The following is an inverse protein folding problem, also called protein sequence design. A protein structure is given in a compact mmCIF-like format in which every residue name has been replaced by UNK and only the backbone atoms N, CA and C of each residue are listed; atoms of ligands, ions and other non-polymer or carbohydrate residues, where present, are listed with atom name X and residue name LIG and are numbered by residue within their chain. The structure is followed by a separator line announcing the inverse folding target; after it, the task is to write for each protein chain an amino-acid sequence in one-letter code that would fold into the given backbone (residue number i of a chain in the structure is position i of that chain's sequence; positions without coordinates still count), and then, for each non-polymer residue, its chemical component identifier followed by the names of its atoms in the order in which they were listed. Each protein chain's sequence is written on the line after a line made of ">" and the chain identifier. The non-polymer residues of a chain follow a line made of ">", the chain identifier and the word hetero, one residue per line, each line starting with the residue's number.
data_IF_609674671525
#
_entry.id   IF_609674671525
#
_cell.length_a   1.000
_cell.length_b   1.000
_cell.length_c   1.000
_cell.angle_alpha   90.00
_cell.angle_beta   90.00
_cell.angle_gamma   90.00
#
_symmetry.space_group_name_H-M   'P 1'
#
loop_
_entity.id
_entity.type
_entity.pdbx_description
1 polymer ?
#
# COMPACT_ATOMS: atom_id res chain seq x y z
N UNK A 1 16.24 -6.22 -24.67
CA UNK A 1 16.35 -6.98 -23.42
C UNK A 1 17.69 -6.61 -22.97
N UNK A 2 19.38 -7.22 -23.28
CA UNK A 2 20.64 -6.12 -23.22
C UNK A 2 20.66 -5.23 -22.90
N UNK A 3 20.12 -4.37 -23.85
CA UNK A 3 20.66 -2.86 -23.74
C UNK A 3 19.98 -1.89 -22.41
N UNK A 4 18.76 -2.48 -22.73
CA UNK A 4 18.25 -2.07 -21.28
C UNK A 4 18.36 -2.38 -20.20
N UNK A 5 19.19 -3.41 -19.80
CA UNK A 5 19.89 -4.37 -18.63
C UNK A 5 21.47 -3.04 -18.61
N UNK A 6 22.13 -3.43 -19.93
CA UNK A 6 23.14 -2.37 -19.41
C UNK A 6 23.00 -0.47 -18.97
N UNK A 7 21.96 -0.32 -20.03
CA UNK A 7 21.48 0.86 -19.32
C UNK A 7 21.19 1.63 -17.58
N UNK A 8 20.35 0.23 -17.20
CA UNK A 8 20.10 -0.04 -15.87
C UNK A 8 20.97 0.26 -14.91
N UNK A 9 21.69 -0.86 -15.26
CA UNK A 9 23.28 -1.17 -14.56
C UNK A 9 23.97 0.36 -14.45
N UNK A 10 24.14 1.00 -15.68
CA UNK A 10 24.62 2.60 -15.35
C UNK A 10 24.38 3.37 -14.97
N UNK A 11 23.11 3.72 -15.09
CA UNK A 11 22.57 4.34 -14.06
C UNK A 11 22.65 3.92 -12.79
N UNK A 12 22.63 2.81 -12.06
CA UNK A 12 22.51 2.48 -11.26
C UNK A 12 24.24 2.71 -10.21
N UNK A 13 25.34 2.32 -11.28
CA UNK A 13 26.45 2.76 -11.42
C UNK A 13 26.77 4.45 -10.84
N UNK A 14 26.26 5.15 -11.91
CA UNK A 14 26.12 6.92 -11.32
C UNK A 14 25.45 7.52 -10.17
N UNK A 15 24.18 6.58 -9.91
CA UNK A 15 23.49 7.18 -8.60
C UNK A 15 24.04 7.24 -7.32
N UNK A 16 24.85 5.87 -7.46
CA UNK A 16 25.78 5.45 -6.22
C UNK A 16 27.05 6.45 -6.09
N UNK A 17 27.67 6.80 -7.56
CA UNK A 17 28.88 7.03 -7.27
C UNK A 17 28.65 8.45 -7.11
N UNK A 18 27.66 9.25 -7.63
CA UNK A 18 27.16 10.55 -7.23
C UNK A 18 26.59 10.77 -5.78
N UNK A 19 25.95 9.80 -5.48
CA UNK A 19 25.76 9.74 -3.69
C UNK A 19 26.71 9.79 -2.68
N UNK A 20 28.14 9.32 -3.45
CA UNK A 20 29.49 9.43 -2.74
C UNK A 20 30.14 10.63 -2.71
N UNK A 21 30.23 11.26 -4.35
CA UNK A 21 30.12 12.56 -4.52
C UNK A 21 30.17 13.60 -3.71
N UNK A 22 28.47 13.63 -3.59
CA UNK A 22 27.80 14.81 -2.78
C UNK A 22 28.32 14.66 -1.17
N UNK A 23 28.44 12.97 -1.01
CA UNK A 23 28.89 12.79 0.55
C UNK A 23 30.25 13.38 0.95
N UNK A 24 31.21 13.40 0.22
CA UNK A 24 32.42 13.97 0.05
C UNK A 24 32.54 15.18 0.10
N UNK A 25 31.90 16.06 -0.55
CA UNK A 25 31.97 17.69 -1.23
C UNK A 25 31.37 18.61 0.01
N UNK A 26 30.02 17.68 1.31
CA UNK A 26 29.82 17.60 2.85
C UNK A 26 30.73 17.76 3.63
N UNK A 27 31.96 17.17 3.20
CA UNK A 27 33.45 17.19 3.93
C UNK A 27 34.37 18.57 3.73
N UNK A 28 34.30 18.79 2.51
CA UNK A 28 35.16 19.89 2.25
C UNK A 28 35.13 21.47 3.34
N UNK A 29 36.17 22.32 3.26
CA UNK A 29 36.88 23.23 4.26
C UNK A 29 35.70 24.15 3.96
N UNK A 30 35.30 24.54 2.78
CA UNK A 30 34.30 25.34 1.33
C UNK A 30 32.92 24.73 1.99
N UNK A 31 32.44 24.07 2.68
CA UNK A 31 30.95 23.47 3.06
C UNK A 31 30.44 24.71 3.16
N UNK A 32 28.92 25.21 3.22
CA UNK A 32 28.44 26.36 3.20
C UNK A 32 26.59 25.97 3.10
N UNK A 33 26.04 27.03 3.21
CA UNK A 33 24.42 26.67 3.61
C UNK A 33 24.22 26.72 1.57
N UNK A 34 24.69 27.64 0.85
CA UNK A 34 24.58 27.80 -0.52
C UNK A 34 25.25 26.42 -0.93
N UNK A 35 26.46 25.91 -0.76
CA UNK A 35 26.91 24.54 -1.24
C UNK A 35 25.67 23.15 -0.82
N UNK A 36 25.30 23.27 0.26
CA UNK A 36 23.93 21.97 0.41
C UNK A 36 22.39 22.58 -0.13
N UNK A 37 22.17 23.85 -0.51
CA UNK A 37 21.15 23.99 -1.28
C UNK A 37 21.78 23.16 -2.40
N UNK A 38 22.48 23.38 -3.20
CA UNK A 38 22.99 22.91 -4.44
C UNK A 38 23.00 21.18 -4.80
N UNK A 39 23.35 20.98 -3.30
CA UNK A 39 24.01 19.68 -2.98
C UNK A 39 22.22 18.92 -2.54
N UNK A 40 21.55 19.60 -1.96
CA UNK A 40 20.14 18.74 -1.92
C UNK A 40 19.22 18.81 -3.64
N UNK A 41 19.56 19.63 -4.13
CA UNK A 41 18.82 19.95 -5.73
C UNK A 41 19.81 19.06 -6.48
N UNK A 42 20.61 18.39 -6.52
CA UNK A 42 21.44 17.42 -7.17
C UNK A 42 20.74 16.02 -6.77
N UNK A 43 20.53 15.78 -5.58
CA UNK A 43 19.81 14.18 -5.03
C UNK A 43 18.61 14.32 -5.25
N UNK A 44 17.38 15.22 -5.19
CA UNK A 44 16.15 14.92 -5.85
C UNK A 44 16.20 15.08 -6.94
N UNK A 45 16.82 15.66 -7.62
CA UNK A 45 17.60 14.91 -9.50
C UNK A 45 17.60 13.79 -9.66
N UNK A 46 18.34 13.22 -8.80
CA UNK A 46 19.06 11.63 -9.04
C UNK A 46 18.11 11.13 -8.11
N UNK A 47 17.45 10.92 -7.34
CA UNK A 47 15.96 10.36 -6.88
C UNK A 47 14.63 10.80 -7.78
N UNK A 48 14.67 11.32 -8.65
CA UNK A 48 13.97 11.40 -9.86
C UNK A 48 14.22 10.75 -10.56
N UNK A 49 15.58 10.82 -11.19
CA UNK A 49 16.24 9.38 -11.99
C UNK A 49 15.86 7.91 -11.27
N UNK A 50 15.97 7.42 -10.43
CA UNK A 50 15.62 6.28 -9.77
C UNK A 50 14.37 6.11 -9.46
N UNK A 51 13.28 6.96 -9.59
CA UNK A 51 12.01 6.62 -9.83
C UNK A 51 11.95 6.50 -11.11
N UNK A 52 12.40 7.14 -12.32
CA UNK A 52 12.56 6.14 -13.40
C UNK A 52 12.77 5.28 -14.08
N UNK A 53 14.03 4.72 -13.57
CA UNK A 53 14.10 3.10 -13.00
C UNK A 53 13.47 2.44 -12.28
N UNK A 54 12.61 2.97 -11.55
CA UNK A 54 11.44 2.01 -10.72
C UNK A 54 10.54 2.00 -12.03
N UNK A 55 9.91 2.67 -12.70
CA UNK A 55 8.79 2.09 -13.17
C UNK A 55 9.62 2.15 -14.77
N UNK A 56 10.34 1.69 -14.82
CA UNK A 56 11.09 0.79 -16.23
C UNK A 56 11.04 -0.54 -15.93
N UNK A 57 11.32 -0.87 -14.27
CA UNK A 57 11.44 -2.03 -14.14
C UNK A 57 9.88 -2.88 -13.46
N UNK A 58 8.85 -1.90 -13.01
CA UNK A 58 7.85 -2.57 -12.99
C UNK A 58 7.04 -2.93 -14.20
N UNK A 59 7.07 -2.12 -15.40
CA UNK A 59 6.96 -2.16 -16.48
C UNK A 59 7.18 -3.55 -16.86
N UNK A 60 8.85 -3.88 -16.86
CA UNK A 60 9.38 -5.32 -17.67
C UNK A 60 8.96 -6.52 -16.20
N UNK A 61 8.78 -6.37 -15.36
CA UNK A 61 8.04 -7.07 -14.66
C UNK A 61 6.42 -7.59 -14.90
N UNK A 62 5.60 -6.56 -14.71
CA UNK A 62 4.53 -6.64 -15.39
C UNK A 62 4.20 -7.09 -16.42
N UNK A 63 5.05 -7.07 -17.52
CA UNK A 63 4.89 -7.99 -18.76
C UNK A 63 5.90 -9.37 -18.90
N UNK A 64 7.00 -9.46 -18.27
CA UNK A 64 7.67 -10.28 -18.45
C UNK A 64 8.00 -11.84 -16.67
N UNK A 65 7.29 -11.19 -15.65
CA UNK A 65 7.09 -11.52 -14.92
C UNK A 65 8.40 -12.48 -14.15
N UNK A 66 8.18 -13.76 -13.70
CA UNK A 66 9.58 -14.85 -13.73
C UNK A 66 10.96 -14.93 -14.37
N UNK A 67 10.18 -14.65 -15.86
CA UNK A 67 10.90 -14.89 -16.75
C UNK A 67 12.37 -13.72 -16.91
N UNK A 68 11.98 -12.97 -16.16
CA UNK A 68 13.24 -11.76 -15.63
C UNK A 68 14.05 -11.80 -14.87
N UNK A 69 13.94 -12.48 -13.66
CA UNK A 69 14.44 -13.19 -12.94
C UNK A 69 15.89 -13.10 -13.03
N UNK A 70 16.08 -14.03 -13.92
CA UNK A 70 17.90 -14.74 -13.80
C UNK A 70 18.35 -13.08 -14.77
N UNK A 71 18.12 -11.89 -15.47
CA UNK A 71 18.12 -10.95 -15.40
C UNK A 71 18.45 -9.91 -14.57
N UNK A 72 17.26 -9.91 -13.86
CA UNK A 72 17.13 -9.22 -12.46
C UNK A 72 18.69 -9.30 -11.68
N UNK A 73 18.81 -10.70 -11.88
CA UNK A 73 19.80 -10.83 -10.90
C UNK A 73 21.44 -10.78 -10.80
N UNK A 74 21.50 -9.74 -11.98
CA UNK A 74 22.45 -8.85 -12.21
C UNK A 74 22.65 -7.47 -11.60
N UNK A 75 21.38 -6.92 -11.24
CA UNK A 75 21.14 -5.42 -10.76
C UNK A 75 21.15 -6.02 -8.90
N UNK A 76 20.83 -6.95 -8.59
CA UNK A 76 20.75 -7.66 -7.40
C UNK A 76 21.84 -6.55 -6.29
N UNK A 77 23.31 -6.48 -6.59
CA UNK A 77 23.68 -6.10 -5.45
C UNK A 77 23.52 -4.33 -5.21
N UNK A 78 23.01 -3.70 -6.52
CA UNK A 78 22.52 -2.04 -6.01
C UNK A 78 21.31 -2.34 -5.59
N UNK A 79 20.13 -3.19 -5.54
CA UNK A 79 19.20 -3.18 -5.16
C UNK A 79 18.86 -3.50 -3.56
N UNK A 80 19.85 -4.42 -3.20
CA UNK A 80 20.20 -4.75 -1.85
C UNK A 80 20.89 -3.54 -1.01
N UNK A 81 22.05 -2.60 -1.79
CA UNK A 81 22.30 -1.60 -1.33
C UNK A 81 21.76 -0.51 -1.34
N UNK A 82 20.90 0.00 -1.74
CA UNK A 82 19.65 0.75 -1.79
C UNK A 82 18.66 1.02 -0.36
N UNK A 83 18.51 -0.60 0.00
CA UNK A 83 17.62 -0.79 1.49
C UNK A 83 18.95 -0.90 2.60
N UNK A 84 19.71 -0.61 2.32
CA UNK A 84 20.80 -0.61 3.46
C UNK A 84 20.86 -0.03 4.32
N UNK A 85 21.00 -0.43 5.67
CA UNK A 85 20.92 0.73 7.22
C UNK A 85 21.50 2.35 6.74
N UNK A 86 22.44 1.99 5.91
CA UNK A 86 23.56 3.40 6.01
C UNK A 86 23.16 4.21 4.98
N UNK A 87 21.65 3.80 3.87
CA UNK A 87 21.04 4.74 2.87
C UNK A 87 20.18 5.95 3.28
N UNK A 88 20.02 6.83 2.65
CA UNK A 88 19.01 8.26 2.65
C UNK A 88 17.50 7.24 2.74
N UNK A 89 16.39 7.77 3.09
CA UNK A 89 15.02 7.65 2.67
C UNK A 89 14.51 7.17 1.68
N UNK A 90 14.95 8.08 0.68
CA UNK A 90 14.17 8.26 -0.52
C UNK A 90 15.24 6.91 -1.49
N UNK A 91 16.22 6.29 -1.37
CA UNK A 91 17.09 5.39 -1.78
C UNK A 91 16.02 3.82 -1.27
N UNK A 92 15.92 3.99 0.10
CA UNK A 92 15.23 3.20 0.57
C UNK A 92 13.96 2.34 0.22
N UNK A 93 13.59 3.44 0.33
CA UNK A 93 12.41 3.83 -0.76
C UNK A 93 11.76 2.90 -2.10
N UNK A 94 12.64 3.61 -2.58
CA UNK A 94 12.50 3.20 -4.35
C UNK A 94 13.38 1.52 -4.22
N UNK A 95 13.92 1.44 -3.50
CA UNK A 95 14.74 0.19 -3.38
C UNK A 95 13.80 -1.02 -2.92
N UNK A 96 12.84 -0.78 -2.19
CA UNK A 96 11.61 -1.09 -1.51
C UNK A 96 11.13 -1.77 -2.65
N UNK A 97 10.44 -0.77 -3.32
CA UNK A 97 9.28 -0.24 -4.33
C UNK A 97 9.84 -1.48 -5.54
N UNK A 98 11.18 -1.62 -5.57
CA UNK A 98 11.53 -2.57 -6.81
C UNK A 98 11.33 -4.02 -5.86
N UNK A 99 11.35 -4.54 -4.66
CA UNK A 99 11.15 -5.19 -4.02
C UNK A 99 9.65 -5.90 -4.11
N UNK A 100 8.93 -4.73 -4.17
CA UNK A 100 7.32 -5.05 -3.71
C UNK A 100 7.22 -5.84 -5.21
N UNK A 101 7.74 -4.89 -6.79
CA UNK A 101 7.42 -5.49 -7.95
C UNK A 101 7.46 -7.13 -8.13
N UNK A 102 8.73 -7.21 -7.85
CA UNK A 102 9.28 -8.91 -7.32
C UNK A 102 8.30 -9.76 -7.04
N UNK A 103 7.85 -9.19 -5.72
CA UNK A 103 6.74 -9.97 -4.91
C UNK A 103 5.54 -10.50 -5.98
N UNK A 104 5.04 -8.82 -6.12
CA UNK A 104 3.74 -9.14 -6.52
C UNK A 104 3.95 -9.35 -8.55
N UNK A 105 4.74 -9.34 -8.95
CA UNK A 105 4.92 -10.16 -10.42
C UNK A 105 5.36 -10.80 -10.45
N UNK A 106 6.06 -11.92 -9.79
CA UNK A 106 6.69 -12.86 -9.65
C UNK A 106 6.35 -13.49 -8.87
N UNK A 107 5.33 -13.41 -7.61
CA UNK A 107 4.79 -14.06 -6.88
C UNK A 107 5.61 -15.51 -6.00
N UNK A 108 5.29 -16.55 -5.82
CA UNK A 108 6.10 -17.58 -5.28
C UNK A 108 7.70 -17.82 -5.25
N UNK A 109 8.14 -17.41 -6.42
CA UNK A 109 9.15 -17.00 -7.12
C UNK A 109 9.95 -16.35 -6.45
N UNK A 110 9.39 -15.16 -5.40
CA UNK A 110 10.50 -14.28 -4.85
C UNK A 110 10.77 -14.65 -3.35
N UNK A 111 10.19 -16.17 -3.07
CA UNK A 111 10.82 -16.23 -1.61
C UNK A 111 12.62 -16.64 -2.39
N UNK A 112 13.11 -16.80 -3.30
CA UNK A 112 14.49 -17.10 -3.37
C UNK A 112 15.32 -15.75 -3.12
N UNK A 113 14.47 -14.56 -3.19
CA UNK A 113 15.39 -13.58 -2.58
C UNK A 113 15.01 -12.71 -1.18
N UNK A 114 14.07 -13.41 -0.15
CA UNK A 114 13.86 -12.84 0.82
C UNK A 114 15.07 -12.75 2.03
N UNK A 115 16.17 -13.59 1.67
CA UNK A 115 17.03 -12.84 3.00
C UNK A 115 17.78 -11.67 2.51
N UNK A 116 17.52 -11.17 0.96
CA UNK A 116 17.51 -9.73 0.26
C UNK A 116 17.09 -8.26 1.37
N UNK A 117 15.67 -8.51 1.55
CA UNK A 117 14.87 -7.47 1.41
C UNK A 117 13.77 -7.80 3.08
N UNK A 118 13.46 -8.98 3.35
CA UNK A 118 12.52 -9.34 4.47
C UNK A 118 12.97 -8.90 5.50
N UNK A 119 13.65 -8.86 5.86
CA UNK A 119 13.91 -7.99 7.55
C UNK A 119 14.12 -6.73 7.20
N UNK A 120 14.83 -6.03 6.45
CA UNK A 120 14.13 -4.60 5.90
C UNK A 120 12.90 -4.30 5.91
N UNK A 121 12.49 -4.58 4.83
CA UNK A 121 10.66 -4.36 4.79
C UNK A 121 9.77 -4.63 5.67
N UNK A 122 10.21 -5.10 6.73
CA UNK A 122 9.46 -5.50 8.17
C UNK A 122 9.55 -4.61 9.01
N UNK A 123 10.92 -4.06 9.37
CA UNK A 123 11.52 -3.14 9.61
C UNK A 123 11.25 -1.98 9.51
N UNK A 124 10.86 -1.77 8.31
CA UNK A 124 10.31 -0.39 7.79
C UNK A 124 8.74 0.02 8.17
N UNK A 125 8.15 -1.07 8.15
CA UNK A 125 6.49 -0.87 9.03
C UNK A 125 6.75 -0.22 10.55
N UNK A 126 7.82 0.16 10.81
CA UNK A 126 7.54 1.48 12.19
C UNK A 126 9.09 2.53 11.72
N UNK A 127 9.27 2.60 10.69
CA UNK A 127 10.39 3.47 10.05
C UNK A 127 9.50 5.07 10.67
N UNK A 128 10.19 6.03 11.21
CA UNK A 128 10.05 7.19 11.17
C UNK A 128 9.06 7.71 9.72
N UNK A 129 10.19 7.47 8.52
CA UNK A 129 9.14 8.15 6.93
C UNK A 129 8.42 7.09 6.68
N UNK A 130 6.96 8.10 6.29
CA UNK A 130 5.94 7.73 6.29
C UNK A 130 5.81 7.08 4.95
N UNK A 131 6.90 7.66 3.87
CA UNK A 131 6.97 6.90 2.20
C UNK A 131 7.70 5.41 2.97
N UNK A 132 8.39 5.10 3.75
CA UNK A 132 9.25 3.77 3.79
C UNK A 132 8.07 2.99 4.25
N UNK A 133 7.06 3.32 5.53
CA UNK A 133 5.74 2.86 6.06
C UNK A 133 5.00 2.53 4.93
N UNK A 134 4.64 3.34 4.12
CA UNK A 134 3.86 2.82 3.12
C UNK A 134 4.14 1.90 1.99
N UNK A 135 5.56 1.77 1.64
CA UNK A 135 6.30 0.80 0.56
C UNK A 135 6.19 -0.21 1.23
N UNK A 136 6.84 -0.38 2.74
CA UNK A 136 6.51 -1.76 3.75
C UNK A 136 4.99 -2.21 3.69
N UNK A 137 3.88 -1.31 4.02
CA UNK A 137 2.96 -2.08 4.12
C UNK A 137 2.66 -2.65 2.91
N UNK A 138 2.22 -1.84 1.44
CA UNK A 138 2.44 -2.37 0.06
C UNK A 138 2.76 -3.73 0.16
N UNK A 139 4.23 -3.54 0.12
CA UNK A 139 4.91 -4.63 -0.15
C UNK A 139 4.05 -6.25 0.77
N UNK A 140 3.84 -5.50 2.12
CA UNK A 140 3.12 -6.70 3.02
C UNK A 140 1.82 -7.75 2.33
N UNK A 141 0.93 -6.38 1.55
CA UNK A 141 -0.26 -6.48 1.15
C UNK A 141 -0.24 -7.58 0.03
N UNK A 142 1.21 -6.77 -0.92
CA UNK A 142 1.15 -7.61 -2.16
C UNK A 142 1.79 -9.14 -1.88
N UNK A 143 2.85 -9.30 -0.91
CA UNK A 143 3.13 -10.46 -0.45
C UNK A 143 1.90 -11.17 -0.07
N UNK A 144 0.69 -11.03 0.61
CA UNK A 144 -0.29 -11.43 1.19
C UNK A 144 -1.24 -12.39 -0.19
N UNK A 145 -1.06 -11.25 -1.47
CA UNK A 145 -2.04 -11.22 -2.23
C UNK A 145 -1.07 -12.61 -3.07
N UNK A 146 -0.16 -12.66 -3.48
CA UNK A 146 0.56 -13.10 -4.86
C UNK A 146 1.67 -13.59 -4.56
N UNK A 147 2.43 -13.09 -3.34
CA UNK A 147 3.22 -14.21 -2.89
C UNK A 147 3.24 -15.94 -2.34
N UNK A 148 1.96 -16.45 -1.97
CA UNK A 148 1.62 -17.70 -1.85
C UNK A 148 1.63 -17.88 -0.34
N UNK A 149 1.42 -19.46 -0.08
CA UNK A 149 1.01 -19.90 1.37
C UNK A 149 2.55 -20.07 2.16
N UNK A 150 3.82 -19.62 1.35
CA UNK A 150 5.10 -19.85 1.90
C UNK A 150 5.72 -18.55 2.80
N UNK A 151 4.22 -17.25 2.61
CA UNK A 151 4.50 -16.08 3.15
C UNK A 151 3.57 -16.45 4.74
N UNK A 152 2.68 -17.46 4.69
CA UNK A 152 1.59 -16.99 6.01
C UNK A 152 2.80 -16.78 6.95
N UNK A 153 3.41 -17.28 7.28
CA UNK A 153 3.99 -16.65 8.74
C UNK A 153 4.46 -15.25 9.00
N UNK A 154 4.87 -14.99 7.68
CA UNK A 154 5.54 -13.19 7.54
C UNK A 154 4.66 -12.13 7.61
N UNK A 155 3.32 -12.98 7.13
CA UNK A 155 2.12 -11.88 7.27
C UNK A 155 1.42 -12.19 8.71
N UNK A 156 1.48 -13.34 9.53
CA UNK A 156 0.71 -13.01 10.68
C UNK A 156 2.02 -12.27 11.36
N UNK A 157 3.72 -12.45 11.25
CA UNK A 157 3.99 -11.64 12.07
C UNK A 157 4.05 -9.94 11.80
N UNK A 158 3.33 -9.75 10.14
CA UNK A 158 3.60 -8.36 10.64
C UNK A 158 2.23 -8.02 10.29
N UNK A 159 1.23 -8.51 10.99
CA UNK A 159 -0.16 -8.09 11.24
C UNK A 159 -0.31 -6.92 12.25
N UNK A 160 0.53 -7.67 13.86
CA UNK A 160 0.48 -6.22 14.63
C UNK A 160 1.24 -4.80 14.28
N UNK A 161 1.98 -5.41 13.47
CA UNK A 161 2.79 -3.98 13.42
C UNK A 161 2.08 -2.94 12.51
N UNK A 162 1.46 -3.63 11.31
CA UNK A 162 0.53 -3.06 10.61
C UNK A 162 -0.72 -2.63 11.58
N UNK A 163 -0.86 -3.53 12.68
CA UNK A 163 -2.15 -2.94 13.43
C UNK A 163 -1.69 -1.56 14.40
N UNK A 164 0.16 -1.53 14.63
CA UNK A 164 0.33 -0.38 15.48
C UNK A 164 0.44 0.68 14.63
N UNK A 165 0.86 0.64 13.07
CA UNK A 165 0.62 1.56 12.43
C UNK A 165 -0.70 2.74 12.57
N UNK A 166 -1.93 1.94 12.27
CA UNK A 166 -3.10 2.35 12.22
C UNK A 166 -3.40 3.07 13.09
N UNK A 167 -3.01 1.91 14.44
CA UNK A 167 -3.74 2.84 16.09
C UNK A 167 -2.85 4.04 16.88
N UNK A 168 -1.61 4.44 15.64
CA UNK A 168 -1.04 5.75 16.11
C UNK A 168 -1.78 6.88 16.01
N UNK A 169 -1.44 7.63 17.05
CA UNK A 169 -2.74 8.56 17.10
C UNK A 169 -2.25 9.71 16.25
N UNK A 170 -1.55 9.75 15.14
CA UNK A 170 -0.97 10.70 14.10
C UNK A 170 -1.66 10.01 12.75
N UNK A 171 -2.18 9.10 13.14
CA UNK A 171 -2.46 7.71 11.71
C UNK A 171 -3.19 8.26 10.66
N UNK A 172 -4.02 9.30 10.86
CA UNK A 172 -5.16 9.82 9.86
C UNK A 172 -4.23 11.67 9.61
N UNK A 173 -3.09 11.82 10.02
CA UNK A 173 -2.30 13.09 9.64
C UNK A 173 -2.16 13.02 8.01
N UNK A 174 -2.60 14.20 7.36
CA UNK A 174 -1.69 14.21 6.07
C UNK A 174 -0.51 13.52 5.34
N UNK A 175 0.78 13.32 6.37
CA UNK A 175 1.51 12.95 6.18
C UNK A 175 1.64 11.50 6.47
N UNK A 176 0.65 10.75 7.09
CA UNK A 176 0.14 9.63 7.47
C UNK A 176 -0.49 9.07 7.12
N UNK A 177 -1.30 9.47 6.40
CA UNK A 177 -2.81 8.81 5.64
C UNK A 177 -2.72 7.90 4.89
N UNK A 178 -1.87 8.33 4.03
CA UNK A 178 -1.33 6.88 2.85
C UNK A 178 -0.71 5.81 3.13
N UNK A 179 0.18 5.70 4.39
CA UNK A 179 0.70 4.86 4.79
C UNK A 179 -0.02 3.64 5.99
N UNK A 180 -0.92 4.52 6.77
CA UNK A 180 -2.09 4.10 7.17
C UNK A 180 -2.93 3.24 6.55
N UNK A 181 -3.42 3.95 5.27
CA UNK A 181 -4.72 2.90 4.03
C UNK A 181 -3.69 1.93 3.72
N UNK A 182 -2.65 2.48 3.24
CA UNK A 182 -2.25 0.95 2.97
C UNK A 182 -1.82 -0.42 3.87
N UNK A 183 -1.58 0.39 4.88
CA UNK A 183 -1.58 -0.98 6.45
C UNK A 183 -2.89 -1.09 6.31
N UNK A 184 -4.16 -0.85 6.44
CA UNK A 184 -5.39 -1.17 6.60
C UNK A 184 -5.37 -1.88 5.19
N UNK A 185 -5.57 -1.75 3.94
CA UNK A 185 -5.10 -2.53 2.67
C UNK A 185 -4.87 -3.62 2.90
N UNK A 186 -3.17 -4.28 3.89
CA UNK A 186 -2.68 -4.92 3.44
C UNK A 186 -3.57 -5.96 4.88
N UNK A 187 -4.02 -5.27 5.46
CA UNK A 187 -4.28 -6.51 6.62
C UNK A 187 -5.71 -6.80 5.74
N UNK A 188 -6.35 -6.08 4.78
CA UNK A 188 -7.93 -7.07 4.13
C UNK A 188 -7.28 -8.00 3.26
N UNK A 189 -5.90 -7.47 2.89
CA UNK A 189 -5.05 -8.67 1.43
C UNK A 189 -4.38 -9.73 2.59
N UNK A 190 -4.49 -9.34 4.07
CA UNK A 190 -3.54 -11.30 4.37
C UNK A 190 -5.22 -11.64 4.76
N UNK A 191 -6.27 -11.33 5.30
CA UNK A 191 -7.36 -11.48 5.66
C UNK A 191 -8.12 -12.28 4.13
N UNK A 192 -7.84 -12.07 3.35
CA UNK A 192 -8.61 -12.90 1.82
C UNK A 192 -7.57 -13.45 1.31
N UNK A 193 -6.72 -13.13 1.53
CA UNK A 193 -5.40 -14.55 0.94
C UNK A 193 -4.93 -15.28 1.66
N UNK A 194 -4.28 -14.85 2.59
CA UNK A 194 -2.87 -15.36 3.35
C UNK A 194 -3.28 -15.68 4.69
N UNK A 195 -4.34 -16.09 5.06
CA UNK A 195 -4.76 -16.13 6.65
C UNK A 195 -4.65 -17.36 7.11
N UNK A 196 -3.69 -18.38 6.80
CA UNK A 196 -3.53 -19.95 7.41
C UNK A 196 -2.76 -19.67 8.77
N UNK A 197 -2.21 -18.35 9.25
CA UNK A 197 -1.70 -18.11 10.65
C UNK A 197 -2.03 -17.04 11.21
N UNK A 198 -3.54 -16.97 10.88
CA UNK A 198 -4.29 -15.81 11.76
C UNK A 198 -5.87 -16.06 11.99
N UNK A 199 -5.93 -15.98 13.36
CA UNK A 199 -7.49 -15.63 13.28
C UNK A 199 -8.26 -14.65 12.70
N UNK A 200 -8.57 -14.20 11.55
CA UNK A 200 -9.59 -13.32 10.75
C UNK A 200 -10.92 -12.80 12.07
N UNK A 201 -11.16 -13.81 12.50
CA UNK A 201 -12.52 -13.54 13.34
C UNK A 201 -11.95 -12.31 14.55
N UNK A 202 -10.88 -12.75 15.35
CA UNK A 202 -10.10 -11.50 15.56
C UNK A 202 -9.78 -10.22 14.90
N UNK A 203 -9.74 -10.14 13.71
CA UNK A 203 -9.37 -9.03 12.95
C UNK A 203 -10.25 -8.07 12.51
N UNK A 204 -11.40 -8.93 11.80
CA UNK A 204 -12.51 -7.96 11.34
C UNK A 204 -13.16 -7.16 12.24
N UNK A 205 -13.68 -7.87 13.07
CA UNK A 205 -14.30 -6.01 14.17
C UNK A 205 -13.54 -4.88 14.05
N UNK A 206 -12.17 -4.81 14.10
CA UNK A 206 -11.18 -3.70 14.22
C UNK A 206 -11.32 -3.36 12.80
N UNK A 207 -10.75 -4.17 11.84
CA UNK A 207 -10.34 -3.64 10.22
C UNK A 207 -11.96 -2.89 10.57
N UNK A 208 -13.32 -3.03 10.42
CA UNK A 208 -14.24 -2.42 10.13
C UNK A 208 -14.23 -1.36 10.44
N UNK A 209 -13.85 -1.15 11.43
CA UNK A 209 -13.60 0.24 12.52
C UNK A 209 -12.89 1.05 11.94
N UNK A 210 -11.66 0.50 11.59
CA UNK A 210 -10.61 1.66 10.72
C UNK A 210 -11.11 2.34 9.41
N UNK A 211 -12.25 1.72 8.64
CA UNK A 211 -12.68 2.47 7.40
C UNK A 211 -13.59 3.71 7.65
N UNK A 212 -13.55 4.58 6.65
CA UNK A 212 -13.37 4.46 5.39
C UNK A 212 -12.15 4.75 5.45
N UNK A 213 -11.71 4.42 3.74
CA UNK A 213 -10.16 4.86 3.06
C UNK A 213 -10.48 5.45 1.58
N UNK A 214 -9.52 6.52 1.57
CA UNK A 214 -9.80 7.42 0.34
C UNK A 214 -8.80 8.00 -0.50
N UNK A 215 -7.44 8.08 0.57
CA UNK A 215 -6.37 8.65 -0.15
C UNK A 215 -5.64 7.91 -1.39
N UNK A 216 -5.47 6.61 -0.99
CA UNK A 216 -4.85 5.76 -1.71
C UNK A 216 -6.03 5.45 -2.71
N UNK A 217 -6.06 5.97 -4.06
CA UNK A 217 -7.27 5.10 -4.55
C UNK A 217 -6.88 3.29 -5.37
N UNK A 218 -5.30 2.97 -5.34
CA UNK A 218 -4.97 1.89 -5.97
C UNK A 218 -5.42 0.69 -4.70
N UNK A 219 -5.49 1.31 -3.38
CA UNK A 219 -5.62 0.44 -2.52
C UNK A 219 -7.19 0.78 -1.65
N UNK A 220 -8.01 1.71 -2.14
CA UNK A 220 -8.98 1.83 -1.89
C UNK A 220 -10.10 0.89 -2.13
N UNK A 221 -10.05 0.43 -3.80
CA UNK A 221 -10.76 -0.51 -4.33
C UNK A 221 -10.31 -1.83 -3.72
N UNK A 222 -9.41 -2.24 -3.44
CA UNK A 222 -8.77 -4.23 -3.09
C UNK A 222 -10.03 -3.71 -1.21
N UNK A 223 -9.80 -2.80 -0.87
CA UNK A 223 -10.30 -2.69 0.57
C UNK A 223 -12.05 -3.08 0.23
N UNK A 224 -12.73 -2.00 -0.38
CA UNK A 224 -13.64 -1.90 -0.74
C UNK A 224 -14.45 -3.90 -1.34
N UNK A 225 -13.81 -3.84 -2.14
CA UNK A 225 -14.38 -5.08 -3.19
C UNK A 225 -14.20 -6.16 -1.72
N UNK A 226 -13.39 -6.16 -0.78
CA UNK A 226 -13.22 -7.35 0.65
C UNK A 226 -14.70 -7.02 1.19
N UNK A 227 -14.61 -5.48 1.73
CA UNK A 227 -15.91 -5.23 2.65
C UNK A 227 -17.33 -5.61 1.73
N UNK A 228 -17.37 -5.93 0.66
CA UNK A 228 -18.44 -6.37 -0.47
C UNK A 228 -18.37 -8.09 0.01
N UNK A 229 -17.62 -8.52 -0.83
CA UNK A 229 -17.34 -9.52 -0.54
C UNK A 229 -17.60 -10.24 0.70
N UNK A 230 -17.56 -9.90 2.18
CA UNK A 230 -18.03 -10.05 3.62
C UNK A 230 -19.39 -9.67 3.72
N UNK A 231 -20.05 -8.83 3.06
CA UNK A 231 -21.19 -8.65 3.21
C UNK A 231 -22.17 -9.35 2.36
N UNK A 232 -22.09 -9.62 1.16
CA UNK A 232 -22.55 -10.81 0.40
C UNK A 232 -22.65 -12.16 0.93
N UNK A 233 -21.63 -12.81 1.45
CA UNK A 233 -21.78 -13.94 2.53
C UNK A 233 -22.18 -14.10 4.00
N UNK A 234 -22.67 -12.59 3.94
CA UNK A 234 -23.89 -12.59 5.34
C UNK A 234 -22.65 -12.65 6.62
N UNK A 235 -21.07 -11.86 5.94
CA UNK A 235 -20.16 -12.44 7.09
C UNK A 235 -20.89 -11.54 8.68
N UNK A 236 -20.90 -12.64 10.07
CA UNK A 236 -21.88 -12.34 11.26
C UNK A 236 -21.11 -11.28 11.94
N UNK A 237 -19.23 -11.35 11.59
CA UNK A 237 -18.55 -10.33 12.32
C UNK A 237 -18.60 -8.88 11.43
N UNK A 238 -18.94 -8.57 10.43
CA UNK A 238 -19.13 -7.67 9.58
C UNK A 238 -20.26 -6.87 9.97
N UNK A 239 -21.62 -7.61 9.68
CA UNK A 239 -23.03 -7.30 9.83
C UNK A 239 -23.69 -7.13 11.36
N UNK A 240 -22.84 -7.66 12.11
CA UNK A 240 -22.94 -7.74 13.26
C UNK A 240 -24.22 -8.54 14.15
N UNK A 241 -24.62 -8.61 15.43
CA UNK A 241 -25.99 -9.42 15.71
C UNK A 241 -27.16 -8.39 15.32
N UNK A 242 -27.92 -9.02 14.67
CA UNK A 242 -29.16 -7.77 14.12
C UNK A 242 -29.10 -7.12 13.32
N UNK A 243 -27.70 -7.22 12.60
CA UNK A 243 -27.18 -6.63 11.41
C UNK A 243 -27.17 -4.92 11.93
N UNK A 244 -26.94 -5.04 13.32
CA UNK A 244 -26.29 -3.54 13.96
C UNK A 244 -24.91 -2.47 13.11
N UNK A 245 -24.58 -3.27 12.30
CA UNK A 245 -23.20 -2.52 11.84
C UNK A 245 -23.85 -1.93 10.46
N UNK A 246 -25.05 -2.52 10.27
CA UNK A 246 -25.59 -1.52 8.63
C UNK A 246 -25.65 -0.03 8.25
N UNK A 247 -26.16 1.05 9.69
CA UNK A 247 -26.04 2.63 9.61
C UNK A 247 -24.35 2.55 9.32
N UNK A 248 -23.24 1.90 9.88
CA UNK A 248 -21.79 2.77 10.06
C UNK A 248 -21.65 2.16 8.50
N UNK A 249 -21.74 0.97 7.96
CA UNK A 249 -21.32 0.25 6.80
C UNK A 249 -22.08 1.50 5.72
N UNK A 250 -23.10 1.80 5.90
CA UNK A 250 -23.40 3.01 5.06
C UNK A 250 -22.71 4.35 5.17
N UNK A 251 -22.68 4.74 6.20
CA UNK A 251 -21.74 5.44 6.48
C UNK A 251 -20.39 5.41 5.61
N UNK A 252 -19.85 4.48 5.70
CA UNK A 252 -18.32 4.58 5.01
C UNK A 252 -18.70 4.19 3.64
N UNK A 253 -20.08 3.91 3.00
CA UNK A 253 -19.81 3.83 1.53
C UNK A 253 -20.17 5.11 0.92
N UNK A 254 -21.04 6.15 1.95
CA UNK A 254 -21.36 7.04 1.78
C UNK A 254 -19.81 8.28 1.44
N UNK A 255 -19.25 7.89 2.48
CA UNK A 255 -17.73 8.65 2.84
C UNK A 255 -17.38 8.42 1.14
N UNK A 256 -16.98 7.26 1.06
CA UNK A 256 -16.24 6.52 -0.25
C UNK A 256 -16.88 7.23 -1.40
N UNK A 257 -17.85 6.98 -1.75
CA UNK A 257 -18.64 7.54 -3.14
C UNK A 257 -18.25 9.58 -2.77
N UNK A 258 -18.52 10.23 -1.61
CA UNK A 258 -18.25 11.59 -1.42
C UNK A 258 -17.07 12.12 -1.49
N UNK A 259 -15.96 11.29 -1.28
CA UNK A 259 -14.68 11.28 -1.37
C UNK A 259 -14.01 10.70 -2.62
N UNK A 260 -14.74 10.30 -3.61
CA UNK A 260 -14.49 9.63 -5.06
C UNK A 260 -13.23 8.45 -4.88
N UNK A 261 -13.35 7.92 -3.72
CA UNK A 261 -12.45 6.92 -3.37
C UNK A 261 -12.40 5.63 -4.40
N UNK A 262 -13.54 5.40 -4.75
CA UNK A 262 -13.86 4.50 -5.92
C UNK A 262 -14.19 5.09 -7.49
N UNK A 263 -13.65 4.67 -8.25
CA UNK A 263 -14.08 5.22 -9.85
C UNK A 263 -15.61 4.56 -9.90
N UNK A 264 -16.56 5.17 -10.15
CA UNK A 264 -17.92 4.99 -10.74
C UNK A 264 -18.18 4.37 -11.66
N UNK A 265 -17.37 3.64 -12.49
CA UNK A 265 -17.44 3.02 -13.96
C UNK A 265 -16.78 1.55 -13.07
N UNK A 266 -16.44 1.40 -12.08
CA UNK A 266 -15.91 0.33 -11.45
C UNK A 266 -17.26 -0.81 -10.72
N UNK A 267 -16.70 -2.26 -10.88
CA UNK A 267 -17.47 -3.16 -10.40
C UNK A 267 -17.59 -3.04 -9.34
N UNK A 268 -16.48 -2.94 -8.20
CA UNK A 268 -16.92 -2.54 -7.16
C UNK A 268 -17.70 -1.50 -6.71
N UNK A 269 -17.71 -0.13 -7.26
CA UNK A 269 -18.57 0.96 -6.97
C UNK A 269 -20.05 0.38 -7.35
N UNK A 270 -20.31 -0.24 -7.82
CA UNK A 270 -21.72 -0.86 -8.54
C UNK A 270 -21.98 -1.71 -7.31
N UNK A 271 -21.58 -2.75 -6.66
CA UNK A 271 -21.63 -3.62 -5.42
C UNK A 271 -21.76 -2.92 -4.24
N UNK A 272 -20.97 -2.05 -4.12
CA UNK A 272 -21.44 -1.00 -2.79
C UNK A 272 -22.98 0.26 -2.83
N UNK A 273 -22.81 0.23 -3.93
CA UNK A 273 -24.38 0.46 -4.07
C UNK A 273 -25.42 -0.11 -4.00
N UNK A 274 -25.35 -1.14 -4.57
CA UNK A 274 -26.19 -2.04 -4.57
C UNK A 274 -26.78 -2.67 -3.14
N UNK A 275 -25.20 -3.00 -2.32
CA UNK A 275 -25.39 -3.09 -0.64
C UNK A 275 -26.31 -1.80 -0.10
N UNK A 276 -26.01 -0.38 -0.84
CA UNK A 276 -26.42 0.77 -0.25
C UNK A 276 -28.45 0.09 -0.48
N UNK A 277 -28.52 -0.19 -1.91
CA UNK A 277 -30.40 -0.31 -2.32
C UNK A 277 -30.83 -1.29 -1.67
N UNK A 278 -30.07 -2.62 -1.20
CA UNK A 278 -30.39 -3.14 -0.45
C UNK A 278 -31.23 -3.48 1.09
N UNK A 279 -30.16 -1.86 1.40
CA UNK A 279 -30.58 -1.62 3.04
C UNK A 279 -31.72 -0.44 3.03
N UNK A 280 -32.07 0.33 1.78
CA UNK A 280 -32.96 0.96 1.49
C UNK A 280 -34.34 -0.11 1.55
N UNK A 281 -34.29 -1.40 0.73
CA UNK A 281 -35.53 -1.99 1.14
C UNK A 281 -36.38 -2.49 3.00
N UNK A 282 -35.42 -1.78 3.52
CA UNK A 282 -35.74 -1.84 5.10
C UNK A 282 -36.05 -0.49 5.53
N UNK A 283 -36.82 0.04 5.10
CA UNK A 283 -37.09 1.70 5.29
C UNK A 283 -36.99 2.26 6.76
N UNK A 284 -37.04 1.43 7.69
CA UNK A 284 -37.16 1.71 9.38
C UNK A 284 -35.34 1.93 9.54
N UNK A 285 -34.79 0.56 9.02
CA UNK A 285 -32.94 1.02 9.08
C UNK A 285 -32.51 1.99 8.33
N UNK A 286 -33.37 2.23 6.82
CA UNK A 286 -32.50 3.55 6.18
C UNK A 286 -33.06 4.73 6.87
N UNK A 287 -33.74 5.19 7.25
CA UNK A 287 -33.98 6.03 8.04
C UNK A 287 -32.99 6.39 9.71
N UNK A 288 -32.90 5.03 9.81
CA UNK A 288 -31.92 5.46 10.79
C UNK A 288 -30.37 5.76 10.43
N UNK A 289 -30.34 5.44 9.55
CA UNK A 289 -28.66 5.89 9.07
C UNK A 289 -28.98 7.33 8.06
N UNK A 290 -29.90 7.67 7.64
CA UNK A 290 -29.88 9.21 7.27
C UNK A 290 -29.16 10.36 8.48
N UNK A 291 -29.67 10.36 9.52
CA UNK A 291 -29.21 11.14 10.44
C UNK A 291 -27.56 10.91 10.74
N UNK A 292 -26.91 10.28 10.64
CA UNK A 292 -25.55 10.20 10.87
C UNK A 292 -24.49 10.37 9.82
N UNK A 293 -25.31 10.63 8.99
CA UNK A 293 -24.42 11.56 7.17
C UNK A 293 -24.60 12.72 7.47
N UNK A 294 -23.43 13.79 6.77
CA UNK A 294 -23.27 14.71 6.21
C UNK A 294 -24.32 15.04 5.36
N UNK A 295 -25.00 16.37 5.44
CA UNK A 295 -25.59 16.79 3.97
C UNK A 295 -25.00 16.11 2.60
N UNK A 296 -23.89 16.67 2.96
CA UNK A 296 -23.02 16.16 1.48
C UNK A 296 -22.86 14.59 1.39
N UNK A 297 -22.76 13.77 2.42
CA UNK A 297 -22.82 12.76 2.18
C UNK A 297 -24.69 12.22 1.56
N UNK A 298 -25.31 12.79 1.91
CA UNK A 298 -26.88 12.44 1.37
C UNK A 298 -27.09 12.91 0.72
N UNK A 299 -26.41 13.71 0.30
CA UNK A 299 -26.75 14.07 -1.73
C UNK A 299 -25.85 13.25 -2.61
N UNK A 300 -25.02 12.87 -2.18
CA UNK A 300 -23.94 12.29 -2.87
C UNK A 300 -24.47 10.37 -3.01
N UNK A 301 -24.99 10.11 -1.69
CA UNK A 301 -25.75 9.01 -2.03
C UNK A 301 -26.85 8.86 -2.94
N UNK A 302 -27.45 10.22 -2.60
CA UNK A 302 -28.78 10.37 -3.16
C UNK A 302 -28.77 10.12 -4.93
N UNK A 303 -27.66 11.39 -4.86
CA UNK A 303 -27.29 10.83 -6.63
C UNK A 303 -26.87 9.87 -7.13
N UNK A 304 -26.02 8.61 -6.50
CA UNK A 304 -25.40 7.66 -6.52
C UNK A 304 -27.28 6.56 -6.33
N UNK A 305 -27.69 6.62 -6.06
CA UNK A 305 -29.25 5.76 -5.96
C UNK A 305 -30.31 6.01 -7.29
N UNK A 306 -30.33 7.54 -7.56
CA UNK A 306 -30.80 7.53 -8.40
C UNK A 306 -30.52 7.73 -9.94
N UNK A 307 -29.30 7.23 -10.28
CA UNK A 307 -28.71 6.71 -11.65
C UNK A 307 -28.92 5.43 -12.07
#
# INVERSE_FOLDING_TARGET
>A
MNLVMSLLEKQLQTHFKKQEERHEKRKDEDYDEDLEEDLLEEDDADTYILSKVSDILHSIFGTHHEEFLPLFEQLLPFFVKLIGPDQVWSDKQWGLCIWDDVIEHCGPHSVKYTQYFLAQMMSFLSDKQPELRQASAYGIGVMAKFGGEVYAATCAEALPLLVKMIQDPESRSIENANPTENAISAIAKICQHNNSQINVNDVLPMWLSWLPVWEDEDEAEPVYNYLCDLIEINHPLILGENHVNLPRIVCIVAEAFTKEAVSSESNVYTRMLNIVRQVEQNPAVFQGCIPLLSAEQQQTLHQALSS
#
